data_IF_816998037587
#
_entry.id   IF_816998037587
#
_cell.length_a   1.000
_cell.length_b   1.000
_cell.length_c   1.000
_cell.angle_alpha   90.00
_cell.angle_beta   90.00
_cell.angle_gamma   90.00
#
_symmetry.space_group_name_H-M   'P 1'
#
loop_
_entity.id
_entity.type
_entity.pdbx_description
1 polymer ?
#
# COMPACT_ATOMS: atom_id res chain seq x y z
N UNK A 1 69.96 -10.53 -11.24
CA UNK A 1 68.61 -11.32 -10.91
C UNK A 1 68.74 -10.89 -9.72
N UNK A 2 66.98 -10.93 -9.87
CA UNK A 2 66.10 -10.56 -8.35
C UNK A 2 65.65 -9.07 -8.36
N UNK A 3 64.33 -8.71 -8.57
CA UNK A 3 63.92 -8.27 -7.79
C UNK A 3 62.18 -8.77 -8.57
N UNK A 4 61.72 -9.08 -7.56
CA UNK A 4 60.05 -9.61 -7.40
C UNK A 4 59.33 -8.59 -7.17
N UNK A 5 58.13 -8.98 -8.42
CA UNK A 5 57.19 -7.99 -8.08
C UNK A 5 55.79 -8.34 -7.48
N UNK A 6 55.48 -7.55 -6.42
CA UNK A 6 54.47 -7.54 -5.51
C UNK A 6 53.45 -6.42 -5.09
N UNK A 7 52.55 -6.50 -5.81
CA UNK A 7 50.98 -5.43 -6.20
C UNK A 7 50.27 -5.93 -4.79
N UNK A 8 50.33 -5.38 -3.85
CA UNK A 8 49.01 -5.78 -2.90
C UNK A 8 47.95 -4.68 -2.59
N UNK A 9 46.71 -4.72 -3.61
CA UNK A 9 45.23 -4.29 -3.77
C UNK A 9 45.00 -4.48 -2.38
N UNK A 10 44.88 -3.95 -1.39
CA UNK A 10 43.80 -3.61 0.16
C UNK A 10 42.82 -3.17 -0.67
N UNK A 11 41.56 -3.58 -0.22
CA UNK A 11 39.76 -2.67 -0.45
C UNK A 11 38.93 -4.22 0.00
N UNK A 12 38.88 -4.86 1.11
CA UNK A 12 37.58 -5.56 1.52
C UNK A 12 36.40 -4.48 1.68
N UNK A 13 35.84 -3.96 1.01
CA UNK A 13 34.50 -3.42 1.53
C UNK A 13 33.57 -4.82 2.56
N UNK A 14 33.20 -4.39 3.48
CA UNK A 14 32.12 -5.47 3.98
C UNK A 14 30.86 -4.66 4.12
N UNK A 15 30.12 -5.52 3.17
CA UNK A 15 28.70 -5.41 3.16
C UNK A 15 27.99 -6.45 3.33
N UNK A 16 28.21 -7.37 4.31
CA UNK A 16 27.36 -8.79 4.80
C UNK A 16 26.75 -8.55 5.78
N UNK A 17 26.71 -7.10 7.00
CA UNK A 17 26.08 -7.21 8.18
C UNK A 17 24.41 -6.94 8.27
N UNK A 18 23.79 -5.63 7.15
CA UNK A 18 22.86 -5.37 6.84
C UNK A 18 21.53 -5.87 6.90
N UNK A 19 21.77 -6.48 5.48
CA UNK A 19 20.93 -7.50 4.91
C UNK A 19 20.31 -8.93 6.06
N UNK A 20 20.91 -9.63 6.66
CA UNK A 20 20.43 -10.48 7.90
C UNK A 20 19.77 -10.30 8.95
N UNK A 21 19.97 -9.02 9.10
CA UNK A 21 18.94 -8.88 10.17
C UNK A 21 17.07 -8.52 9.28
N UNK A 22 17.76 -7.92 8.41
CA UNK A 22 16.03 -7.36 7.87
C UNK A 22 15.58 -8.23 7.24
N UNK A 23 15.96 -9.10 6.70
CA UNK A 23 15.12 -10.58 6.15
C UNK A 23 14.98 -11.20 7.40
N UNK A 24 15.53 -11.46 8.27
CA UNK A 24 14.91 -12.07 9.65
C UNK A 24 13.95 -11.66 9.98
N UNK A 25 13.70 -10.39 10.06
CA UNK A 25 13.25 -9.51 10.81
C UNK A 25 11.51 -9.51 10.03
N UNK A 26 11.70 -9.93 8.97
CA UNK A 26 10.47 -9.99 7.69
C UNK A 26 10.30 -11.56 8.09
N UNK A 27 10.96 -12.54 8.30
CA UNK A 27 10.77 -14.02 7.79
C UNK A 27 9.99 -14.45 9.38
N UNK A 28 10.42 -13.98 10.41
CA UNK A 28 9.71 -14.48 11.63
C UNK A 28 8.04 -14.83 11.37
N UNK A 29 7.88 -16.05 11.70
CA UNK A 29 6.60 -16.46 11.58
C UNK A 29 5.66 -15.79 12.75
N UNK A 30 4.41 -15.29 11.97
CA UNK A 30 4.02 -14.10 12.57
C UNK A 30 2.89 -15.12 14.18
N UNK A 31 3.10 -16.19 14.10
CA UNK A 31 2.45 -17.14 15.08
C UNK A 31 3.51 -18.35 15.24
N UNK A 32 3.34 -19.02 16.62
CA UNK A 32 3.63 -20.67 16.73
C UNK A 32 3.24 -21.56 15.79
N UNK A 33 4.13 -22.22 15.56
CA UNK A 33 4.04 -23.62 14.33
C UNK A 33 4.28 -24.66 15.74
N UNK A 34 3.07 -25.07 15.50
CA UNK A 34 2.60 -26.15 16.27
C UNK A 34 2.47 -27.50 15.59
N UNK A 35 3.11 -28.98 16.49
CA UNK A 35 3.31 -29.95 15.56
C UNK A 35 2.33 -30.95 16.04
N UNK A 36 1.37 -31.86 15.22
CA UNK A 36 0.09 -32.94 15.17
C UNK A 36 0.74 -33.52 16.45
N UNK A 37 0.04 -33.46 17.97
CA UNK A 37 0.24 -34.19 19.15
C UNK A 37 1.13 -32.94 20.18
N UNK A 38 1.36 -32.01 20.19
CA UNK A 38 1.79 -31.13 20.74
C UNK A 38 0.55 -30.34 21.77
N UNK A 39 0.54 -30.47 23.05
CA UNK A 39 -0.34 -30.04 23.79
C UNK A 39 -0.34 -28.47 23.89
N UNK A 40 -1.26 -28.11 22.48
CA UNK A 40 -1.65 -26.22 22.43
C UNK A 40 -2.18 -25.82 23.31
N UNK A 41 -1.70 -24.61 24.37
CA UNK A 41 -2.31 -23.84 25.29
C UNK A 41 -3.22 -23.29 24.32
N UNK A 42 -4.81 -23.49 24.47
CA UNK A 42 -6.09 -22.61 24.07
C UNK A 42 -5.63 -21.04 24.57
N UNK A 43 -4.77 -20.15 23.43
CA UNK A 43 -4.49 -18.92 23.48
C UNK A 43 -5.57 -18.57 23.17
N UNK A 44 -6.24 -17.95 24.01
CA UNK A 44 -7.69 -16.82 23.42
C UNK A 44 -6.83 -16.07 22.07
N UNK A 45 -8.19 -16.38 21.54
CA UNK A 45 -7.83 -15.57 19.49
C UNK A 45 -7.28 -14.29 19.91
N UNK A 46 -5.77 -13.57 19.48
CA UNK A 46 -5.61 -12.39 19.21
C UNK A 46 -6.89 -11.74 19.10
N UNK A 47 -7.12 -10.72 19.93
CA UNK A 47 -8.22 -9.58 19.91
C UNK A 47 -7.34 -9.12 18.77
N UNK A 48 -8.16 -8.85 17.65
CA UNK A 48 -8.01 -7.80 16.44
C UNK A 48 -8.38 -6.88 17.38
N UNK A 49 -7.17 -5.84 17.77
CA UNK A 49 -7.41 -4.84 18.32
C UNK A 49 -7.75 -4.20 16.96
N UNK A 50 -9.18 -3.67 16.66
CA UNK A 50 -9.67 -2.96 15.49
C UNK A 50 -9.19 -1.46 15.86
N UNK A 51 -7.97 -1.57 15.35
CA UNK A 51 -7.57 -0.48 14.97
C UNK A 51 -8.82 0.64 14.52
N UNK A 52 -9.29 1.80 14.96
CA UNK A 52 -10.23 2.21 14.34
C UNK A 52 -10.20 2.62 12.54
N UNK A 53 -11.38 3.12 12.33
CA UNK A 53 -11.58 3.39 11.11
C UNK A 53 -10.13 3.78 10.34
N UNK A 54 -9.63 3.52 9.79
CA UNK A 54 -8.00 3.56 9.17
C UNK A 54 -8.33 5.26 8.03
N UNK A 55 -7.33 5.51 8.27
CA UNK A 55 -7.36 7.41 7.81
C UNK A 55 -7.13 7.11 6.23
N UNK A 56 -8.22 8.38 5.43
CA UNK A 56 -7.64 8.60 4.05
C UNK A 56 -6.74 8.31 3.56
N UNK A 57 -5.44 9.08 3.92
CA UNK A 57 -4.27 8.63 3.43
C UNK A 57 -3.58 7.58 3.00
N UNK A 58 -4.29 6.48 4.25
CA UNK A 58 -3.67 4.68 4.35
C UNK A 58 -4.43 4.49 3.55
N UNK A 59 -5.88 4.11 3.60
CA UNK A 59 -6.12 3.69 2.45
C UNK A 59 -5.76 4.07 1.07
N UNK A 60 -5.97 5.48 0.68
CA UNK A 60 -5.65 5.80 -0.42
C UNK A 60 -4.09 5.04 -0.72
N UNK A 61 -2.87 5.56 0.19
CA UNK A 61 -1.53 4.65 -0.34
C UNK A 61 -1.81 3.07 -0.30
N UNK A 62 -2.22 2.49 0.23
CA UNK A 62 -2.69 0.71 -0.02
C UNK A 62 -3.26 0.37 -1.06
N UNK A 63 -4.57 0.96 -1.28
CA UNK A 63 -5.70 0.58 -2.33
C UNK A 63 -5.31 1.39 -3.62
N UNK A 64 -5.66 2.77 -2.93
CA UNK A 64 -5.66 3.23 -4.59
C UNK A 64 -4.84 4.17 -5.66
N UNK A 65 -3.82 4.34 -4.75
CA UNK A 65 -2.70 4.81 -5.34
C UNK A 65 -1.83 4.47 -6.86
N UNK A 66 -2.61 3.11 -6.41
CA UNK A 66 -1.74 2.22 -7.66
C UNK A 66 -2.25 2.66 -9.05
N UNK A 67 -3.28 2.70 -8.89
CA UNK A 67 -4.15 3.40 -10.43
C UNK A 67 -4.40 4.47 -10.32
N UNK A 68 -4.19 5.76 -9.09
CA UNK A 68 -5.16 6.99 -9.38
C UNK A 68 -3.14 7.99 -8.98
N UNK A 69 -2.00 7.64 -8.54
CA UNK A 69 -0.84 7.67 -8.16
C UNK A 69 0.15 7.66 -9.60
N UNK A 70 -0.60 6.89 -11.04
CA UNK A 70 0.16 6.69 -12.03
C UNK A 70 -0.85 7.33 -13.03
N UNK A 71 -1.71 7.27 -13.06
CA UNK A 71 -3.24 6.90 -13.97
C UNK A 71 -3.30 6.09 -14.75
N UNK A 72 -2.97 4.81 -14.14
CA UNK A 72 -3.10 3.36 -14.45
C UNK A 72 -4.30 3.29 -14.78
N UNK A 73 -4.61 2.46 -16.63
CA UNK A 73 -5.66 2.20 -16.79
C UNK A 73 -6.78 3.49 -17.43
N UNK A 74 -6.11 4.44 -17.50
CA UNK A 74 -6.76 6.05 -17.48
C UNK A 74 -7.79 6.40 -16.28
N UNK A 75 -7.19 6.20 -14.93
CA UNK A 75 -7.58 6.28 -13.53
C UNK A 75 -7.30 8.05 -13.77
N UNK A 76 -8.06 8.85 -13.19
CA UNK A 76 -7.82 10.39 -13.15
C UNK A 76 -6.38 10.10 -11.98
N UNK A 77 -5.15 10.48 -12.57
CA UNK A 77 -4.08 10.65 -11.57
C UNK A 77 -3.99 12.38 -10.72
N UNK A 78 -3.86 12.06 -9.43
CA UNK A 78 -4.19 12.60 -8.29
C UNK A 78 -2.93 13.63 -8.54
N UNK A 79 -2.92 15.08 -8.56
CA UNK A 79 -2.28 16.49 -8.74
C UNK A 79 -2.24 16.43 -9.71
N UNK A 80 -2.72 15.92 -11.03
CA UNK A 80 -2.99 16.39 -12.60
C UNK A 80 -4.60 16.99 -12.50
N UNK A 81 -4.97 18.78 -11.74
CA UNK A 81 -5.70 19.24 -12.13
C UNK A 81 -6.67 18.98 -12.85
N UNK A 82 -6.07 19.11 -14.18
CA UNK A 82 -7.20 19.00 -15.37
C UNK A 82 -7.83 17.69 -15.57
N UNK A 83 -7.27 16.35 -14.59
CA UNK A 83 -7.94 15.12 -14.94
C UNK A 83 -9.08 15.14 -13.78
N UNK A 84 -8.99 16.36 -12.82
CA UNK A 84 -9.85 16.10 -12.03
C UNK A 84 -11.36 17.65 -12.55
N UNK A 85 -11.04 18.49 -13.12
CA UNK A 85 -11.85 19.82 -13.27
C UNK A 85 -13.49 19.31 -13.28
N UNK A 86 -13.32 18.16 -14.25
CA UNK A 86 -14.88 18.15 -15.14
C UNK A 86 -15.63 16.91 -13.83
N UNK A 87 -14.40 16.36 -12.97
CA UNK A 87 -15.19 15.31 -11.88
C UNK A 87 -15.27 15.98 -10.91
N UNK A 88 -14.74 17.13 -10.66
CA UNK A 88 -14.91 17.81 -8.96
C UNK A 88 -16.42 18.29 -9.75
N UNK A 89 -16.07 18.91 -10.60
CA UNK A 89 -17.88 19.94 -11.29
C UNK A 89 -19.06 18.72 -10.84
N UNK A 90 -18.71 17.91 -10.96
CA UNK A 90 -20.00 17.12 -10.32
C UNK A 90 -20.57 16.52 -9.23
N UNK A 91 -19.36 17.30 -8.54
CA UNK A 91 -19.63 17.27 -6.94
C UNK A 91 -19.28 16.13 -6.20
N UNK A 92 -19.19 16.58 -4.79
CA UNK A 92 -18.75 15.19 -3.64
C UNK A 92 -19.50 14.20 -3.87
N UNK A 93 -20.65 14.39 -4.00
CA UNK A 93 -21.57 13.00 -3.51
C UNK A 93 -21.70 12.02 -4.50
N UNK A 94 -21.33 12.35 -6.20
CA UNK A 94 -21.59 11.94 -7.56
C UNK A 94 -20.02 11.20 -7.45
N UNK A 95 -19.05 11.82 -7.08
CA UNK A 95 -17.37 11.23 -6.01
C UNK A 95 -17.76 9.56 -5.39
N UNK A 96 -18.06 10.79 -4.56
CA UNK A 96 -18.45 8.91 -3.18
C UNK A 96 -19.02 8.28 -3.93
N UNK A 97 -20.50 8.33 -4.71
CA UNK A 97 -21.17 7.20 -5.00
C UNK A 97 -20.21 6.73 -6.04
N UNK A 98 -19.47 6.36 -6.94
CA UNK A 98 -18.92 6.44 -7.95
C UNK A 98 -17.54 5.30 -7.46
N UNK A 99 -17.23 6.08 -6.50
CA UNK A 99 -15.88 5.22 -5.79
C UNK A 99 -16.54 4.08 -4.50
N UNK A 100 -17.56 4.31 -3.89
CA UNK A 100 -18.11 3.12 -3.25
C UNK A 100 -19.15 2.03 -4.21
N UNK A 101 -19.96 2.30 -5.13
CA UNK A 101 -20.56 1.25 -5.95
C UNK A 101 -19.62 0.70 -7.37
N UNK A 102 -18.48 1.43 -7.37
CA UNK A 102 -17.70 1.57 -8.77
C UNK A 102 -18.38 1.78 -9.81
N UNK A 103 -17.81 2.48 -11.08
CA UNK A 103 -17.97 3.20 -11.68
C UNK A 103 -17.47 3.21 -13.58
N UNK A 104 -18.29 2.73 -14.24
CA UNK A 104 -17.96 2.58 -15.56
C UNK A 104 -17.60 3.74 -16.66
N UNK A 105 -17.00 4.40 -16.48
CA UNK A 105 -16.65 5.93 -17.76
C UNK A 105 -15.64 5.55 -19.19
N UNK A 106 -16.01 6.94 -19.68
CA UNK A 106 -14.76 7.13 -20.77
C UNK A 106 -13.61 6.75 -20.44
N UNK A 107 -13.23 7.40 -19.44
CA UNK A 107 -11.90 6.97 -19.40
C UNK A 107 -11.60 5.65 -19.08
N UNK A 108 -12.37 4.59 -18.30
CA UNK A 108 -11.88 3.39 -18.14
C UNK A 108 -13.20 2.68 -16.79
N UNK A 109 -12.72 1.87 -16.46
CA UNK A 109 -13.31 1.20 -15.05
C UNK A 109 -12.82 1.71 -13.76
N UNK A 110 -13.30 2.09 -12.72
CA UNK A 110 -13.39 2.20 -11.35
C UNK A 110 -14.19 0.93 -10.76
N UNK A 111 -13.46 0.41 -9.95
CA UNK A 111 -13.97 -1.00 -9.24
C UNK A 111 -14.51 -0.55 -7.78
N UNK A 112 -15.93 -0.85 -7.43
CA UNK A 112 -16.35 -0.85 -6.47
C UNK A 112 -15.39 -0.66 -5.28
N UNK A 113 -15.92 0.06 -4.23
CA UNK A 113 -14.39 0.80 -3.33
C UNK A 113 -12.89 0.79 -3.34
N UNK A 114 -12.74 1.13 -4.39
CA UNK A 114 -11.43 1.29 -5.34
C UNK A 114 -10.97 -0.51 -5.17
N UNK A 115 -11.77 -1.65 -5.17
CA UNK A 115 -10.97 -2.84 -5.12
C UNK A 115 -10.71 -2.72 -3.72
N UNK A 116 -11.05 -2.56 -2.33
CA UNK A 116 -10.96 -2.74 -1.02
C UNK A 116 -12.01 -3.15 -0.79
N UNK A 117 -12.25 -4.90 -0.67
CA UNK A 117 -13.08 -5.55 -0.32
C UNK A 117 -13.36 -5.56 1.82
N UNK A 118 -12.16 -4.89 2.48
CA UNK A 118 -12.41 -4.72 3.87
C UNK A 118 -12.43 -3.66 4.09
N UNK A 119 -12.49 -2.13 3.19
CA UNK A 119 -13.04 -0.66 4.11
C UNK A 119 -14.32 -0.75 3.52
N UNK A 120 -15.10 0.33 4.87
CA UNK A 120 -16.11 0.64 5.09
C UNK A 120 -16.21 1.49 4.20
N UNK A 121 -17.60 2.36 3.83
CA UNK A 121 -17.73 3.28 2.67
C UNK A 121 -17.35 4.57 3.39
N UNK A 122 -17.25 4.91 4.86
CA UNK A 122 -16.61 6.00 4.94
C UNK A 122 -14.95 5.87 5.10
N UNK A 123 -14.19 4.58 5.03
CA UNK A 123 -12.96 4.88 4.70
C UNK A 123 -12.65 5.24 3.41
N UNK A 124 -13.42 4.34 2.35
CA UNK A 124 -13.54 4.95 0.75
C UNK A 124 -13.62 6.27 0.87
N UNK A 125 -14.69 7.47 1.36
CA UNK A 125 -14.85 8.79 1.50
C UNK A 125 -13.58 9.06 1.58
N UNK A 126 -13.00 9.28 2.72
CA UNK A 126 -11.85 9.56 3.69
C UNK A 126 -10.90 9.53 2.54
N UNK A 127 -10.82 8.82 1.95
CA UNK A 127 -9.50 8.51 1.17
C UNK A 127 -9.98 8.85 -0.24
N UNK A 128 -10.83 8.95 -1.20
CA UNK A 128 -11.47 10.09 -1.81
C UNK A 128 -11.10 11.88 -1.56
N UNK A 129 -11.39 11.95 -0.08
CA UNK A 129 -11.22 13.08 0.37
C UNK A 129 -9.66 13.39 0.00
N UNK A 130 -8.99 12.50 0.75
CA UNK A 130 -7.51 12.78 1.11
C UNK A 130 -7.18 13.26 -0.74
N UNK A 131 -7.27 12.64 -1.71
CA UNK A 131 -7.38 12.72 -3.04
C UNK A 131 -7.52 14.02 -3.55
N UNK A 132 -8.58 14.91 -3.15
CA UNK A 132 -9.22 15.46 -3.38
C UNK A 132 -8.38 17.00 -3.34
N UNK A 133 -7.86 17.07 -1.45
CA UNK A 133 -7.09 17.78 -1.01
C UNK A 133 -5.50 17.76 -1.47
N UNK A 134 -5.48 16.37 -2.08
CA UNK A 134 -3.68 16.49 -2.89
C UNK A 134 -3.37 17.75 -4.08
N UNK A 135 -4.62 17.63 -4.85
CA UNK A 135 -5.33 18.45 -5.60
C UNK A 135 -4.80 20.21 -5.72
N UNK A 136 -5.44 21.18 -4.30
CA UNK A 136 -5.18 21.85 -3.99
C UNK A 136 -3.94 22.63 -3.67
#
# INVERSE_FOLDING_TARGET
MLIALLVACAGAVSAHHMEKESIQKRTKPSGEVYRVGDDVPVSKPPVVETSGPRSGEEVYTAKCAMCHGAGIAGAPKVGEASAWTDRIAQGNDILFEHAIKGYQGSAGFMPAKGGCADCSDEEVIAAVEHMLEMLK
#
